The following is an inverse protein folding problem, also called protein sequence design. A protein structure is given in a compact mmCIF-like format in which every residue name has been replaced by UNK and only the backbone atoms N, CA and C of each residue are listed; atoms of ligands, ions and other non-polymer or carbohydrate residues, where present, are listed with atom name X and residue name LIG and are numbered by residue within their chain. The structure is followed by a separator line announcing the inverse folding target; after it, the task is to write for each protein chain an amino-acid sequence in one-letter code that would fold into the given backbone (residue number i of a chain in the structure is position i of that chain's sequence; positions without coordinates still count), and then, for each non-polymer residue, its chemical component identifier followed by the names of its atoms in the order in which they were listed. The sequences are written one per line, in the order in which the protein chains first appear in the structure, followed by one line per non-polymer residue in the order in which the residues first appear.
data_IF_431394374817
#
_entry.id   IF_431394374817
#
_cell.length_a   1.000
_cell.length_b   1.000
_cell.length_c   1.000
_cell.angle_alpha   90.00
_cell.angle_beta   90.00
_cell.angle_gamma   90.00
#
_symmetry.space_group_name_H-M   'P 1'
#
loop_
_entity.id
_entity.type
_entity.pdbx_description
1 polymer ?
2 non-polymer ?
3 non-polymer ?
4 non-polymer ?
5 non-polymer ?
6 water ?
#
# COMPACT_ATOMS: atom_id res chain seq x y z
N UNK A 1 2.68 -17.92 -5.29
CA UNK A 1 3.92 -17.53 -5.84
C UNK A 1 4.15 -16.04 -5.68
N UNK A 2 4.97 -15.50 -6.56
CA UNK A 2 5.39 -14.08 -6.51
C UNK A 2 4.20 -13.12 -6.42
N UNK A 3 3.21 -13.24 -7.32
CA UNK A 3 2.08 -12.29 -7.37
C UNK A 3 1.28 -12.39 -6.08
N UNK A 4 1.00 -13.62 -5.61
CA UNK A 4 0.26 -13.76 -4.35
C UNK A 4 1.07 -13.06 -3.27
N UNK A 5 2.39 -13.27 -3.24
CA UNK A 5 3.26 -12.70 -2.19
C UNK A 5 3.13 -11.15 -2.14
N UNK A 6 2.99 -10.52 -3.27
CA UNK A 6 2.76 -9.05 -3.38
C UNK A 6 1.47 -8.74 -2.65
N UNK A 7 0.39 -9.53 -2.86
CA UNK A 7 -0.90 -9.33 -2.20
C UNK A 7 -0.73 -9.52 -0.70
N UNK A 8 -0.05 -10.56 -0.29
CA UNK A 8 0.15 -10.86 1.15
C UNK A 8 0.86 -9.69 1.80
N UNK A 9 1.93 -9.21 1.20
CA UNK A 9 2.76 -8.11 1.81
C UNK A 9 1.95 -6.82 1.88
N UNK A 10 1.28 -6.47 0.77
CA UNK A 10 0.37 -5.30 0.72
C UNK A 10 -0.73 -5.40 1.75
N UNK A 11 -1.20 -6.59 2.13
CA UNK A 11 -2.27 -6.74 3.13
C UNK A 11 -1.86 -6.32 4.55
N UNK A 12 -0.58 -6.35 4.89
CA UNK A 12 -0.06 -5.88 6.18
C UNK A 12 1.20 -5.08 5.94
N UNK A 13 1.16 -4.14 5.00
CA UNK A 13 2.42 -3.60 4.43
C UNK A 13 3.27 -2.88 5.49
N UNK A 14 2.63 -2.08 6.33
CA UNK A 14 3.33 -1.27 7.36
C UNK A 14 4.17 -2.24 8.23
N UNK A 15 3.59 -3.35 8.67
CA UNK A 15 4.29 -4.27 9.59
C UNK A 15 5.36 -5.05 8.81
N UNK A 16 5.12 -5.54 7.58
CA UNK A 16 6.14 -6.26 6.78
C UNK A 16 7.28 -5.30 6.45
N UNK A 17 6.99 -4.06 6.07
CA UNK A 17 8.01 -3.12 5.63
C UNK A 17 8.98 -2.84 6.81
N UNK A 18 8.42 -2.54 7.98
CA UNK A 18 9.22 -2.28 9.18
C UNK A 18 10.06 -3.51 9.49
N UNK A 19 9.44 -4.67 9.61
CA UNK A 19 10.13 -5.91 10.02
C UNK A 19 11.23 -6.29 9.03
N UNK A 20 11.00 -6.17 7.72
CA UNK A 20 12.06 -6.50 6.73
C UNK A 20 13.14 -5.44 6.74
N UNK A 21 12.77 -4.17 6.87
CA UNK A 21 13.81 -3.12 6.87
C UNK A 21 14.63 -3.26 8.18
N UNK A 22 14.00 -3.63 9.29
CA UNK A 22 14.81 -3.80 10.55
C UNK A 22 15.74 -5.01 10.36
N UNK A 23 15.26 -6.07 9.74
CA UNK A 23 16.07 -7.27 9.45
C UNK A 23 17.31 -6.86 8.66
N UNK A 24 17.14 -5.97 7.69
CA UNK A 24 18.23 -5.47 6.81
C UNK A 24 19.22 -4.69 7.68
N UNK A 25 18.75 -3.68 8.44
CA UNK A 25 19.65 -2.82 9.22
C UNK A 25 20.37 -3.65 10.30
N UNK A 26 19.77 -4.70 10.84
CA UNK A 26 20.39 -5.54 11.90
C UNK A 26 21.41 -6.50 11.27
N UNK A 27 21.13 -7.06 10.11
CA UNK A 27 22.10 -7.94 9.45
C UNK A 27 23.35 -7.15 9.01
N UNK A 28 23.17 -5.91 8.57
CA UNK A 28 24.20 -5.08 7.90
C UNK A 28 24.26 -3.73 8.61
N UNK A 29 24.76 -3.72 9.87
CA UNK A 29 24.72 -2.51 10.69
C UNK A 29 25.32 -1.25 10.05
N UNK A 30 26.32 -1.43 9.18
CA UNK A 30 26.98 -0.31 8.44
C UNK A 30 25.96 0.44 7.58
N UNK A 31 24.85 -0.21 7.20
CA UNK A 31 23.82 0.41 6.33
C UNK A 31 23.07 1.53 7.06
N UNK A 32 23.05 1.56 8.39
CA UNK A 32 22.42 2.65 9.19
C UNK A 32 23.15 3.98 8.90
N UNK A 33 24.38 3.91 8.41
CA UNK A 33 25.16 5.10 7.95
C UNK A 33 24.32 6.01 7.01
N UNK A 34 23.61 5.42 6.04
CA UNK A 34 22.78 6.17 5.06
C UNK A 34 21.67 6.93 5.82
N UNK A 35 21.37 6.48 7.05
CA UNK A 35 20.25 6.98 7.90
C UNK A 35 20.85 7.31 9.27
N UNK A 36 21.63 8.38 9.35
CA UNK A 36 22.37 8.75 10.58
C UNK A 36 21.40 8.64 11.78
N UNK A 37 20.25 9.32 11.70
CA UNK A 37 19.20 9.46 12.74
C UNK A 37 18.71 8.09 13.27
N UNK A 38 19.12 6.98 12.65
CA UNK A 38 18.69 5.62 13.06
C UNK A 38 19.70 4.98 14.02
N UNK A 39 20.90 5.52 14.12
CA UNK A 39 22.04 4.94 14.92
C UNK A 39 21.66 4.98 16.40
N UNK A 40 22.08 3.97 17.18
CA UNK A 40 21.98 3.95 18.63
C UNK A 40 20.56 3.79 19.12
N UNK A 41 19.65 3.28 18.26
CA UNK A 41 18.21 3.08 18.62
C UNK A 41 17.85 1.60 18.43
N UNK A 42 17.09 1.06 19.38
CA UNK A 42 16.55 -0.32 19.35
C UNK A 42 15.48 -0.37 18.24
N UNK A 43 15.11 -1.58 17.85
CA UNK A 43 13.97 -1.73 16.89
C UNK A 43 12.74 -0.92 17.33
N UNK A 44 12.33 -1.09 18.57
CA UNK A 44 11.13 -0.43 19.14
C UNK A 44 11.25 1.10 19.00
N UNK A 45 12.42 1.66 19.33
CA UNK A 45 12.68 3.10 19.23
C UNK A 45 12.47 3.55 17.78
N UNK A 46 13.05 2.81 16.86
CA UNK A 46 12.92 3.10 15.41
C UNK A 46 11.46 3.11 14.99
N UNK A 47 10.68 2.12 15.44
CA UNK A 47 9.23 1.92 15.08
C UNK A 47 8.35 3.03 15.69
N UNK A 48 8.92 3.92 16.50
CA UNK A 48 8.22 5.05 17.15
C UNK A 48 8.68 6.37 16.54
N UNK A 49 9.67 6.32 15.65
CA UNK A 49 10.09 7.51 14.87
C UNK A 49 9.21 7.64 13.59
N UNK A 50 8.40 8.71 13.51
CA UNK A 50 7.59 9.10 12.33
C UNK A 50 8.30 8.85 11.01
N UNK A 51 9.50 9.38 10.86
CA UNK A 51 10.34 9.26 9.64
C UNK A 51 10.57 7.79 9.28
N UNK A 52 10.87 6.98 10.28
CA UNK A 52 11.10 5.54 10.09
C UNK A 52 9.91 4.90 9.42
N UNK A 53 8.75 5.04 10.03
CA UNK A 53 7.57 4.31 9.58
C UNK A 53 7.22 4.81 8.19
N UNK A 54 7.40 6.12 7.94
CA UNK A 54 6.92 6.79 6.69
C UNK A 54 7.85 6.46 5.51
N UNK A 55 9.16 6.51 5.70
CA UNK A 55 10.12 6.23 4.62
C UNK A 55 10.11 4.71 4.37
N UNK A 56 10.04 3.89 5.42
CA UNK A 56 9.98 2.41 5.25
C UNK A 56 8.73 2.03 4.46
N UNK A 57 7.58 2.58 4.84
CA UNK A 57 6.35 2.19 4.17
C UNK A 57 6.39 2.66 2.73
N UNK A 58 6.91 3.86 2.45
CA UNK A 58 6.99 4.41 1.07
C UNK A 58 7.96 3.60 0.23
N UNK A 59 9.04 3.09 0.83
CA UNK A 59 9.98 2.18 0.14
C UNK A 59 9.21 0.95 -0.36
N UNK A 60 8.48 0.32 0.53
CA UNK A 60 7.77 -0.94 0.25
C UNK A 60 6.59 -0.65 -0.66
N UNK A 61 5.93 0.52 -0.50
CA UNK A 61 4.84 0.90 -1.44
C UNK A 61 5.40 0.79 -2.86
N UNK A 62 6.56 1.39 -3.10
CA UNK A 62 7.15 1.46 -4.46
C UNK A 62 7.77 0.13 -4.83
N UNK A 63 8.34 -0.60 -3.86
CA UNK A 63 8.93 -1.92 -4.17
C UNK A 63 7.80 -2.84 -4.67
N UNK A 64 6.64 -2.81 -4.03
CA UNK A 64 5.54 -3.70 -4.44
C UNK A 64 5.02 -3.31 -5.83
N UNK A 65 4.94 -2.01 -6.16
CA UNK A 65 4.61 -1.55 -7.53
C UNK A 65 5.61 -2.13 -8.53
N UNK A 66 6.90 -2.03 -8.26
CA UNK A 66 7.96 -2.48 -9.20
C UNK A 66 7.79 -4.00 -9.37
N UNK A 67 7.61 -4.75 -8.27
CA UNK A 67 7.35 -6.20 -8.32
C UNK A 67 6.10 -6.48 -9.15
N UNK A 68 5.04 -5.66 -9.00
CA UNK A 68 3.73 -5.91 -9.64
C UNK A 68 3.87 -5.70 -11.16
N UNK A 69 4.72 -4.77 -11.58
CA UNK A 69 4.92 -4.43 -13.00
C UNK A 69 5.95 -5.31 -13.66
N UNK A 70 6.69 -6.12 -12.91
CA UNK A 70 7.65 -7.14 -13.42
C UNK A 70 6.98 -8.20 -14.27
N UNK A 71 7.73 -8.73 -15.24
CA UNK A 71 7.38 -9.99 -15.96
C UNK A 71 8.39 -11.07 -15.52
N UNK A 72 7.92 -12.17 -14.94
CA UNK A 72 8.75 -13.33 -14.48
C UNK A 72 9.95 -12.81 -13.65
N UNK A 73 9.64 -11.93 -12.70
CA UNK A 73 10.54 -11.36 -11.70
C UNK A 73 11.60 -10.48 -12.34
N UNK A 74 11.31 -9.97 -13.54
CA UNK A 74 12.24 -9.03 -14.23
C UNK A 74 11.57 -7.67 -14.24
N UNK A 75 12.15 -6.68 -13.56
CA UNK A 75 11.47 -5.37 -13.41
C UNK A 75 11.55 -4.55 -14.69
N UNK A 76 10.68 -3.54 -14.85
CA UNK A 76 10.72 -2.65 -16.05
C UNK A 76 12.02 -1.86 -15.96
N UNK A 77 12.69 -1.61 -17.07
CA UNK A 77 13.84 -0.67 -17.08
C UNK A 77 13.44 0.73 -16.55
N UNK A 78 12.23 1.21 -16.87
CA UNK A 78 11.70 2.54 -16.44
C UNK A 78 11.63 2.58 -14.92
N UNK A 79 11.34 1.46 -14.24
CA UNK A 79 11.30 1.46 -12.76
C UNK A 79 12.72 1.55 -12.21
N UNK A 80 13.67 0.85 -12.85
CA UNK A 80 15.09 0.82 -12.48
C UNK A 80 15.67 2.24 -12.61
N UNK A 81 15.41 2.91 -13.72
CA UNK A 81 15.86 4.31 -13.95
C UNK A 81 15.33 5.19 -12.83
N UNK A 82 14.00 5.16 -12.61
CA UNK A 82 13.40 5.95 -11.51
C UNK A 82 14.23 5.71 -10.24
N UNK A 83 14.48 4.47 -9.85
CA UNK A 83 15.20 4.21 -8.58
C UNK A 83 16.61 4.84 -8.61
N UNK A 84 17.34 4.73 -9.73
CA UNK A 84 18.76 5.18 -9.88
C UNK A 84 18.79 6.71 -9.78
N UNK A 85 17.85 7.37 -10.47
CA UNK A 85 17.77 8.86 -10.62
C UNK A 85 17.25 9.56 -9.35
N UNK A 86 16.40 8.94 -8.52
CA UNK A 86 15.90 9.61 -7.29
C UNK A 86 17.09 10.29 -6.57
N UNK A 87 17.00 11.56 -6.15
CA UNK A 87 18.16 12.27 -5.52
C UNK A 87 18.34 11.77 -4.07
N UNK A 88 17.37 11.05 -3.51
CA UNK A 88 17.50 10.34 -2.20
C UNK A 88 18.53 9.20 -2.30
N UNK A 89 18.77 8.69 -3.51
CA UNK A 89 19.63 7.51 -3.77
C UNK A 89 21.01 7.94 -4.33
N UNK A 90 21.33 9.25 -4.32
CA UNK A 90 22.62 9.78 -4.85
C UNK A 90 23.81 9.00 -4.25
N UNK A 91 23.86 8.87 -2.93
CA UNK A 91 24.84 8.02 -2.24
C UNK A 91 25.04 6.63 -2.88
N UNK A 92 23.98 5.93 -3.29
CA UNK A 92 23.88 4.44 -3.23
C UNK A 92 24.58 3.64 -4.36
N UNK A 93 25.01 2.41 -4.03
CA UNK A 93 25.55 1.42 -4.99
C UNK A 93 24.66 0.18 -4.99
N UNK A 94 24.74 -0.63 -6.02
CA UNK A 94 23.85 -1.81 -6.12
C UNK A 94 23.99 -2.64 -4.83
N UNK A 95 25.11 -2.52 -4.10
CA UNK A 95 25.35 -3.35 -2.91
C UNK A 95 24.31 -3.04 -1.86
N UNK A 96 23.90 -1.77 -1.77
CA UNK A 96 22.87 -1.36 -0.80
C UNK A 96 21.63 -2.21 -1.06
N UNK A 97 21.22 -2.29 -2.32
CA UNK A 97 20.04 -3.05 -2.79
C UNK A 97 20.24 -4.55 -2.67
N UNK A 98 21.41 -5.09 -3.01
CA UNK A 98 21.61 -6.56 -2.90
C UNK A 98 21.44 -6.96 -1.42
N UNK A 99 21.95 -6.17 -0.47
CA UNK A 99 21.82 -6.49 1.00
C UNK A 99 20.36 -6.42 1.45
N UNK A 100 19.61 -5.43 0.98
CA UNK A 100 18.17 -5.31 1.30
C UNK A 100 17.47 -6.58 0.87
N UNK A 101 17.79 -7.06 -0.34
CA UNK A 101 17.09 -8.25 -0.87
C UNK A 101 17.57 -9.53 -0.19
N UNK A 102 18.84 -9.62 0.20
CA UNK A 102 19.30 -10.79 1.01
C UNK A 102 18.48 -10.85 2.31
N UNK A 103 18.27 -9.73 2.97
CA UNK A 103 17.56 -9.70 4.26
C UNK A 103 16.11 -10.10 4.04
N UNK A 104 15.51 -9.57 2.97
CA UNK A 104 14.11 -9.86 2.60
C UNK A 104 13.91 -11.36 2.33
N UNK A 105 14.76 -11.96 1.51
CA UNK A 105 14.70 -13.41 1.25
C UNK A 105 14.86 -14.21 2.55
N UNK A 106 15.87 -13.89 3.33
CA UNK A 106 16.10 -14.54 4.63
C UNK A 106 14.82 -14.45 5.45
N UNK A 107 14.26 -13.24 5.60
CA UNK A 107 13.06 -12.99 6.40
C UNK A 107 11.95 -13.95 5.93
N UNK A 108 11.80 -14.04 4.61
CA UNK A 108 10.73 -14.87 4.02
C UNK A 108 11.01 -16.36 4.35
N UNK A 109 12.26 -16.80 4.25
CA UNK A 109 12.71 -18.21 4.54
C UNK A 109 12.38 -18.57 5.98
N UNK A 110 12.51 -17.62 6.92
CA UNK A 110 12.38 -17.82 8.38
C UNK A 110 10.92 -17.68 8.81
N UNK A 111 10.07 -17.09 7.97
CA UNK A 111 8.66 -16.79 8.30
C UNK A 111 7.90 -18.12 8.38
N UNK A 112 6.76 -18.17 9.04
CA UNK A 112 6.03 -19.47 8.98
C UNK A 112 5.32 -19.69 7.64
N UNK A 113 5.40 -18.74 6.71
CA UNK A 113 4.45 -18.61 5.56
C UNK A 113 5.06 -19.09 4.25
N UNK A 114 4.21 -19.51 3.31
CA UNK A 114 4.62 -20.12 2.02
C UNK A 114 4.97 -19.00 1.02
N UNK A 115 5.85 -18.08 1.45
CA UNK A 115 6.43 -17.06 0.50
C UNK A 115 7.23 -17.82 -0.53
N UNK A 116 7.22 -17.35 -1.76
CA UNK A 116 8.05 -17.89 -2.87
C UNK A 116 9.41 -17.22 -2.78
N UNK A 117 10.25 -17.63 -1.79
CA UNK A 117 11.51 -16.93 -1.46
C UNK A 117 12.44 -16.96 -2.68
N UNK A 118 12.41 -18.03 -3.45
CA UNK A 118 13.27 -18.16 -4.67
C UNK A 118 12.92 -17.09 -5.70
N UNK A 119 11.65 -16.82 -5.94
CA UNK A 119 11.19 -15.72 -6.85
C UNK A 119 11.70 -14.36 -6.32
N UNK A 120 11.60 -14.10 -5.02
CA UNK A 120 12.08 -12.81 -4.48
C UNK A 120 13.60 -12.69 -4.72
N UNK A 121 14.33 -13.79 -4.56
CA UNK A 121 15.79 -13.81 -4.68
C UNK A 121 16.13 -13.47 -6.12
N UNK A 122 15.41 -14.06 -7.08
CA UNK A 122 15.56 -13.74 -8.53
C UNK A 122 15.18 -12.28 -8.81
N UNK A 123 14.07 -11.84 -8.25
CA UNK A 123 13.64 -10.42 -8.36
C UNK A 123 14.78 -9.53 -7.88
N UNK A 124 15.31 -9.77 -6.68
CA UNK A 124 16.44 -8.92 -6.18
C UNK A 124 17.58 -8.87 -7.15
N UNK A 125 18.06 -10.05 -7.59
CA UNK A 125 19.18 -10.13 -8.55
C UNK A 125 18.83 -9.34 -9.79
N UNK A 126 17.64 -9.52 -10.35
CA UNK A 126 17.23 -8.89 -11.63
C UNK A 126 17.10 -7.39 -11.45
N UNK A 127 16.66 -6.93 -10.27
CA UNK A 127 16.60 -5.48 -9.97
C UNK A 127 18.02 -4.91 -9.91
N UNK A 128 18.90 -5.53 -9.15
CA UNK A 128 20.32 -5.10 -9.04
C UNK A 128 20.89 -4.98 -10.47
N UNK A 129 20.66 -5.97 -11.32
CA UNK A 129 21.16 -5.96 -12.72
C UNK A 129 20.56 -4.78 -13.50
N UNK A 130 19.25 -4.61 -13.42
CA UNK A 130 18.53 -3.48 -14.05
C UNK A 130 19.08 -2.14 -13.52
N UNK A 131 19.39 -2.07 -12.22
CA UNK A 131 19.91 -0.81 -11.61
C UNK A 131 21.29 -0.52 -12.20
N UNK A 132 22.17 -1.52 -12.23
CA UNK A 132 23.50 -1.40 -12.86
C UNK A 132 23.38 -0.90 -14.30
N UNK A 133 22.48 -1.52 -15.08
CA UNK A 133 22.23 -1.16 -16.50
C UNK A 133 21.74 0.29 -16.59
N UNK A 134 20.93 0.72 -15.63
CA UNK A 134 20.41 2.11 -15.68
C UNK A 134 21.47 3.11 -15.14
N UNK A 135 22.65 2.67 -14.68
CA UNK A 135 23.85 3.49 -14.35
C UNK A 135 24.19 3.65 -12.87
N UNK A 136 23.73 2.76 -12.00
CA UNK A 136 24.09 2.83 -10.59
C UNK A 136 25.43 2.11 -10.40
N UNK A 137 26.33 2.72 -9.63
CA UNK A 137 27.72 2.22 -9.41
C UNK A 137 27.68 0.96 -8.54
N UNK B 1 -4.53 8.38 -16.32
CA UNK B 1 -5.88 7.77 -16.24
C UNK B 1 -6.05 6.96 -14.97
N UNK B 2 -7.09 6.12 -14.98
CA UNK B 2 -7.46 5.29 -13.83
C UNK B 2 -6.29 4.42 -13.38
N UNK B 3 -5.61 3.71 -14.31
CA UNK B 3 -4.47 2.83 -13.94
C UNK B 3 -3.34 3.62 -13.27
N UNK B 4 -3.04 4.81 -13.81
CA UNK B 4 -2.00 5.65 -13.19
C UNK B 4 -2.46 6.09 -11.79
N UNK B 5 -3.75 6.42 -11.63
CA UNK B 5 -4.34 6.88 -10.34
C UNK B 5 -4.12 5.77 -9.30
N UNK B 6 -4.37 4.53 -9.68
CA UNK B 6 -4.03 3.37 -8.79
C UNK B 6 -2.56 3.47 -8.37
N UNK B 7 -1.63 3.68 -9.29
CA UNK B 7 -0.19 3.76 -8.99
C UNK B 7 0.02 4.93 -8.02
N UNK B 8 -0.64 6.05 -8.32
CA UNK B 8 -0.44 7.27 -7.48
C UNK B 8 -0.89 6.95 -6.05
N UNK B 9 -2.08 6.44 -5.90
CA UNK B 9 -2.70 6.19 -4.56
C UNK B 9 -1.81 5.20 -3.82
N UNK B 10 -1.42 4.11 -4.52
CA UNK B 10 -0.60 3.03 -3.91
C UNK B 10 0.74 3.60 -3.44
N UNK B 11 1.25 4.62 -4.13
CA UNK B 11 2.54 5.25 -3.85
C UNK B 11 2.58 5.78 -2.44
N UNK B 12 1.44 6.26 -1.97
CA UNK B 12 1.38 6.92 -0.66
C UNK B 12 0.07 6.51 0.02
N UNK B 13 -0.17 5.21 0.08
CA UNK B 13 -1.54 4.63 0.29
C UNK B 13 -2.07 5.05 1.67
N UNK B 14 -1.22 5.05 2.70
CA UNK B 14 -1.60 5.38 4.10
C UNK B 14 -2.11 6.83 4.19
N UNK B 15 -1.49 7.75 3.46
CA UNK B 15 -1.80 9.19 3.57
C UNK B 15 -3.10 9.42 2.81
N UNK B 16 -3.20 8.90 1.57
CA UNK B 16 -4.42 9.00 0.76
C UNK B 16 -5.63 8.35 1.44
N UNK B 17 -5.48 7.17 1.99
CA UNK B 17 -6.54 6.36 2.62
C UNK B 17 -7.11 7.17 3.81
N UNK B 18 -6.23 7.70 4.68
CA UNK B 18 -6.64 8.58 5.80
C UNK B 18 -7.37 9.82 5.30
N UNK B 19 -6.80 10.54 4.33
CA UNK B 19 -7.33 11.84 3.90
C UNK B 19 -8.66 11.63 3.24
N UNK B 20 -8.80 10.56 2.48
CA UNK B 20 -10.09 10.28 1.80
C UNK B 20 -11.12 9.84 2.82
N UNK B 21 -10.72 8.97 3.71
CA UNK B 21 -11.67 8.39 4.67
C UNK B 21 -12.15 9.53 5.59
N UNK B 22 -11.27 10.47 5.89
CA UNK B 22 -11.63 11.58 6.81
C UNK B 22 -12.61 12.49 6.04
N UNK B 23 -12.44 12.66 4.72
CA UNK B 23 -13.34 13.49 3.88
C UNK B 23 -14.75 12.84 3.90
N UNK B 24 -14.78 11.51 3.76
CA UNK B 24 -16.01 10.67 3.87
C UNK B 24 -16.70 10.90 5.22
N UNK B 25 -15.98 10.77 6.34
CA UNK B 25 -16.58 10.82 7.70
C UNK B 25 -17.00 12.25 8.01
N UNK B 26 -16.25 13.23 7.53
CA UNK B 26 -16.67 14.63 7.78
C UNK B 26 -17.88 14.98 6.89
N UNK B 27 -17.93 14.53 5.64
CA UNK B 27 -19.06 14.87 4.73
C UNK B 27 -20.37 14.20 5.21
N UNK B 28 -20.27 13.06 5.84
CA UNK B 28 -21.36 12.11 6.19
C UNK B 28 -21.18 11.70 7.65
N UNK B 29 -21.38 12.64 8.58
CA UNK B 29 -21.09 12.38 9.99
C UNK B 29 -21.91 11.24 10.64
N UNK B 30 -23.10 10.94 10.13
CA UNK B 30 -23.88 9.76 10.60
C UNK B 30 -23.10 8.45 10.35
N UNK B 31 -22.20 8.42 9.37
CA UNK B 31 -21.39 7.22 8.99
C UNK B 31 -20.41 6.85 10.13
N UNK B 32 -20.01 7.77 11.00
CA UNK B 32 -19.05 7.45 12.10
C UNK B 32 -19.62 6.41 13.09
N UNK B 33 -20.94 6.27 13.19
CA UNK B 33 -21.61 5.22 14.01
C UNK B 33 -21.08 3.82 13.66
N UNK B 34 -20.85 3.56 12.38
CA UNK B 34 -20.22 2.29 11.94
C UNK B 34 -18.87 2.10 12.66
N UNK B 35 -18.30 3.17 13.25
CA UNK B 35 -16.99 3.16 13.96
C UNK B 35 -17.10 3.97 15.27
N UNK B 36 -17.65 3.37 16.32
CA UNK B 36 -17.95 4.08 17.61
C UNK B 36 -16.63 4.53 18.30
N UNK B 37 -15.51 3.89 17.96
CA UNK B 37 -14.14 4.22 18.42
C UNK B 37 -13.68 5.61 17.89
N UNK B 38 -14.33 6.15 16.85
CA UNK B 38 -13.86 7.37 16.13
C UNK B 38 -14.71 8.59 16.51
N UNK B 39 -15.85 8.38 17.15
CA UNK B 39 -16.76 9.45 17.67
C UNK B 39 -15.96 10.40 18.58
N UNK B 40 -16.29 11.69 18.46
CA UNK B 40 -15.83 12.76 19.34
C UNK B 40 -14.34 12.95 19.22
N UNK B 41 -13.76 12.56 18.08
CA UNK B 41 -12.32 12.74 17.84
C UNK B 41 -12.12 13.63 16.63
N UNK B 42 -11.14 14.55 16.69
CA UNK B 42 -10.80 15.43 15.56
C UNK B 42 -10.03 14.60 14.52
N UNK B 43 -9.86 15.13 13.34
CA UNK B 43 -8.97 14.46 12.35
C UNK B 43 -7.58 14.11 12.93
N UNK B 44 -6.96 14.98 13.73
CA UNK B 44 -5.58 14.72 14.24
C UNK B 44 -5.66 13.78 15.46
N UNK B 45 -6.78 13.68 16.19
CA UNK B 45 -6.99 12.61 17.22
C UNK B 45 -6.93 11.27 16.49
N UNK B 46 -7.72 11.14 15.42
CA UNK B 46 -7.83 9.88 14.64
C UNK B 46 -6.47 9.53 14.03
N UNK B 47 -5.82 10.47 13.33
CA UNK B 47 -4.55 10.24 12.58
C UNK B 47 -3.43 9.87 13.57
N UNK B 48 -3.60 10.12 14.88
CA UNK B 48 -2.65 9.69 15.94
C UNK B 48 -2.84 8.19 16.23
N UNK B 49 -4.07 7.69 16.09
CA UNK B 49 -4.46 6.33 16.61
C UNK B 49 -3.94 5.22 15.68
N UNK B 50 -3.54 4.09 16.29
CA UNK B 50 -3.05 2.89 15.60
C UNK B 50 -4.09 2.33 14.64
N UNK B 51 -5.23 1.85 15.15
CA UNK B 51 -6.20 1.10 14.32
C UNK B 51 -6.74 1.98 13.19
N UNK B 52 -6.80 3.31 13.35
CA UNK B 52 -7.36 4.21 12.33
C UNK B 52 -6.52 4.08 11.06
N UNK B 53 -5.24 4.39 11.15
CA UNK B 53 -4.23 4.24 10.08
C UNK B 53 -4.24 2.84 9.46
N UNK B 54 -4.15 1.79 10.29
CA UNK B 54 -4.05 0.38 9.81
C UNK B 54 -5.32 0.02 9.05
N UNK B 55 -6.48 0.31 9.65
CA UNK B 55 -7.79 -0.16 9.14
C UNK B 55 -8.21 0.65 7.88
N UNK B 56 -7.92 1.97 7.80
CA UNK B 56 -8.14 2.78 6.56
C UNK B 56 -7.17 2.27 5.49
N UNK B 57 -5.90 2.07 5.84
CA UNK B 57 -4.96 1.54 4.80
C UNK B 57 -5.42 0.19 4.22
N UNK B 58 -5.92 -0.74 5.04
CA UNK B 58 -6.35 -2.07 4.60
C UNK B 58 -7.59 -1.99 3.71
N UNK B 59 -8.48 -1.04 4.00
CA UNK B 59 -9.67 -0.74 3.16
C UNK B 59 -9.18 -0.29 1.77
N UNK B 60 -8.27 0.63 1.71
CA UNK B 60 -7.83 1.23 0.44
C UNK B 60 -6.98 0.20 -0.29
N UNK B 61 -6.22 -0.64 0.42
CA UNK B 61 -5.46 -1.71 -0.27
C UNK B 61 -6.46 -2.58 -1.04
N UNK B 62 -7.46 -3.14 -0.35
CA UNK B 62 -8.42 -4.00 -1.05
C UNK B 62 -9.10 -3.15 -2.14
N UNK B 63 -9.47 -1.90 -1.87
CA UNK B 63 -10.07 -1.07 -2.98
C UNK B 63 -9.17 -1.01 -4.22
N UNK B 64 -7.88 -0.83 -4.03
CA UNK B 64 -6.89 -0.78 -5.14
C UNK B 64 -6.77 -2.13 -5.85
N UNK B 65 -6.84 -3.25 -5.13
CA UNK B 65 -6.77 -4.61 -5.72
C UNK B 65 -8.00 -4.76 -6.62
N UNK B 66 -9.17 -4.32 -6.15
CA UNK B 66 -10.44 -4.46 -6.91
C UNK B 66 -10.29 -3.54 -8.14
N UNK B 67 -9.81 -2.31 -7.91
CA UNK B 67 -9.74 -1.32 -9.01
C UNK B 67 -8.79 -1.88 -10.09
N UNK B 68 -7.72 -2.51 -9.68
CA UNK B 68 -6.66 -2.96 -10.61
C UNK B 68 -7.15 -4.16 -11.43
N UNK B 69 -7.99 -5.02 -10.85
CA UNK B 69 -8.51 -6.21 -11.56
C UNK B 69 -9.68 -5.80 -12.44
N UNK B 70 -10.22 -4.58 -12.29
CA UNK B 70 -11.40 -4.11 -13.06
C UNK B 70 -11.02 -4.03 -14.54
N UNK B 71 -12.02 -4.21 -15.42
CA UNK B 71 -11.90 -3.94 -16.87
C UNK B 71 -12.75 -2.71 -17.14
N UNK B 72 -12.22 -1.61 -17.70
CA UNK B 72 -13.04 -0.43 -18.10
C UNK B 72 -13.88 0.02 -16.87
N UNK B 73 -13.30 -0.03 -15.69
CA UNK B 73 -13.90 0.42 -14.40
C UNK B 73 -15.04 -0.49 -14.00
N UNK B 74 -15.10 -1.70 -14.54
CA UNK B 74 -16.11 -2.70 -14.09
C UNK B 74 -15.44 -3.73 -13.23
N UNK B 75 -15.82 -3.80 -11.97
CA UNK B 75 -15.16 -4.74 -11.07
C UNK B 75 -15.62 -6.14 -11.38
N UNK B 76 -14.76 -7.13 -11.13
CA UNK B 76 -15.15 -8.56 -11.07
C UNK B 76 -16.27 -8.76 -10.04
N UNK B 77 -17.29 -9.47 -10.48
CA UNK B 77 -18.37 -10.01 -9.63
C UNK B 77 -17.76 -10.67 -8.39
N UNK B 78 -16.73 -11.53 -8.58
CA UNK B 78 -15.97 -12.19 -7.47
C UNK B 78 -15.66 -11.16 -6.38
N UNK B 79 -15.05 -10.02 -6.74
CA UNK B 79 -14.57 -8.99 -5.77
C UNK B 79 -15.75 -8.33 -5.05
N UNK B 80 -16.82 -8.04 -5.80
CA UNK B 80 -18.09 -7.54 -5.22
C UNK B 80 -18.55 -8.54 -4.15
N UNK B 81 -18.50 -9.85 -4.45
CA UNK B 81 -18.99 -10.87 -3.48
C UNK B 81 -18.10 -10.86 -2.21
N UNK B 82 -16.77 -10.73 -2.35
CA UNK B 82 -15.88 -10.59 -1.14
C UNK B 82 -16.36 -9.38 -0.29
N UNK B 83 -16.54 -8.22 -0.88
CA UNK B 83 -16.93 -7.02 -0.13
C UNK B 83 -18.32 -7.23 0.54
N UNK B 84 -19.25 -7.96 -0.09
CA UNK B 84 -20.61 -8.23 0.49
C UNK B 84 -20.47 -9.23 1.65
N UNK B 85 -19.59 -10.22 1.53
CA UNK B 85 -19.55 -11.41 2.42
C UNK B 85 -18.62 -11.20 3.63
N UNK B 86 -17.82 -10.13 3.66
CA UNK B 86 -16.98 -9.84 4.86
C UNK B 86 -17.90 -9.58 6.06
N UNK B 87 -17.61 -10.27 7.18
CA UNK B 87 -18.14 -10.02 8.55
C UNK B 87 -18.29 -8.52 8.82
N UNK B 88 -17.17 -7.81 8.76
CA UNK B 88 -17.05 -6.36 9.05
C UNK B 88 -18.06 -5.54 8.22
N UNK B 89 -18.68 -6.16 7.23
CA UNK B 89 -19.65 -5.49 6.34
C UNK B 89 -21.06 -6.02 6.57
N UNK B 90 -21.25 -6.87 7.58
CA UNK B 90 -22.57 -7.49 7.88
C UNK B 90 -23.67 -6.41 7.89
N UNK B 91 -23.44 -5.29 8.58
CA UNK B 91 -24.47 -4.24 8.77
C UNK B 91 -24.89 -3.53 7.48
N UNK B 92 -23.99 -3.41 6.48
CA UNK B 92 -23.94 -2.29 5.48
C UNK B 92 -24.99 -2.40 4.36
N UNK B 93 -25.34 -1.24 3.78
CA UNK B 93 -26.13 -1.13 2.53
C UNK B 93 -25.24 -0.51 1.44
N UNK B 94 -25.65 -0.58 0.19
CA UNK B 94 -24.88 0.09 -0.89
C UNK B 94 -24.76 1.61 -0.58
N UNK B 95 -25.68 2.20 0.19
CA UNK B 95 -25.60 3.65 0.41
C UNK B 95 -24.29 4.02 1.07
N UNK B 96 -23.83 3.12 1.93
CA UNK B 96 -22.57 3.30 2.69
C UNK B 96 -21.46 3.53 1.64
N UNK B 97 -21.22 2.54 0.78
CA UNK B 97 -20.19 2.62 -0.30
C UNK B 97 -20.45 3.80 -1.25
N UNK B 98 -21.71 4.03 -1.67
CA UNK B 98 -22.10 5.18 -2.55
C UNK B 98 -21.48 6.49 -1.98
N UNK B 99 -21.64 6.66 -0.67
CA UNK B 99 -21.12 7.87 0.03
C UNK B 99 -19.58 7.90 0.09
N UNK B 100 -18.91 6.77 0.35
CA UNK B 100 -17.44 6.76 0.29
C UNK B 100 -16.93 7.21 -1.08
N UNK B 101 -17.56 6.75 -2.15
CA UNK B 101 -17.09 7.09 -3.51
C UNK B 101 -17.44 8.54 -3.89
N UNK B 102 -18.55 9.08 -3.39
CA UNK B 102 -18.87 10.52 -3.58
C UNK B 102 -17.70 11.32 -2.99
N UNK B 103 -17.34 10.98 -1.77
CA UNK B 103 -16.27 11.70 -1.06
C UNK B 103 -14.97 11.54 -1.83
N UNK B 104 -14.65 10.33 -2.29
CA UNK B 104 -13.42 10.04 -3.05
C UNK B 104 -13.36 10.90 -4.33
N UNK B 105 -14.42 10.95 -5.08
CA UNK B 105 -14.47 11.76 -6.31
C UNK B 105 -14.37 13.24 -5.98
N UNK B 106 -15.01 13.70 -4.90
CA UNK B 106 -14.91 15.13 -4.53
C UNK B 106 -13.48 15.45 -4.09
N UNK B 107 -12.84 14.53 -3.36
CA UNK B 107 -11.44 14.69 -2.96
C UNK B 107 -10.61 14.85 -4.21
N UNK B 108 -10.80 13.94 -5.19
CA UNK B 108 -9.93 13.98 -6.38
C UNK B 108 -10.13 15.29 -7.17
N UNK B 109 -11.38 15.72 -7.34
CA UNK B 109 -11.72 16.97 -8.09
C UNK B 109 -11.04 18.16 -7.41
N UNK B 110 -11.01 18.18 -6.10
CA UNK B 110 -10.47 19.31 -5.30
C UNK B 110 -8.96 19.24 -5.19
N UNK B 111 -8.34 18.10 -5.51
CA UNK B 111 -6.88 17.90 -5.39
C UNK B 111 -6.15 18.73 -6.45
N UNK B 112 -4.89 19.05 -6.21
CA UNK B 112 -4.22 19.76 -7.32
C UNK B 112 -4.04 18.88 -8.54
N UNK B 113 -4.32 17.59 -8.39
CA UNK B 113 -3.65 16.57 -9.23
C UNK B 113 -4.59 16.11 -10.34
N UNK B 114 -4.02 15.56 -11.41
CA UNK B 114 -4.81 15.17 -12.60
C UNK B 114 -5.38 13.74 -12.42
N UNK B 115 -6.03 13.48 -11.29
CA UNK B 115 -6.83 12.26 -11.11
C UNK B 115 -7.86 12.19 -12.22
N UNK B 116 -8.18 10.97 -12.66
CA UNK B 116 -9.27 10.74 -13.65
C UNK B 116 -10.55 10.56 -12.84
N UNK B 117 -11.05 11.68 -12.29
CA UNK B 117 -12.20 11.64 -11.35
C UNK B 117 -13.43 11.01 -12.00
N UNK B 118 -13.66 11.19 -13.30
CA UNK B 118 -14.83 10.54 -14.00
C UNK B 118 -14.72 9.02 -13.95
N UNK B 119 -13.53 8.48 -14.17
CA UNK B 119 -13.28 7.02 -14.09
C UNK B 119 -13.58 6.52 -12.67
N UNK B 120 -13.15 7.25 -11.64
CA UNK B 120 -13.42 6.85 -10.24
C UNK B 120 -14.90 6.91 -9.96
N UNK B 121 -15.59 7.93 -10.50
CA UNK B 121 -17.06 8.09 -10.35
C UNK B 121 -17.75 6.84 -10.94
N UNK B 122 -17.35 6.40 -12.13
CA UNK B 122 -17.96 5.24 -12.81
C UNK B 122 -17.61 3.95 -12.07
N UNK B 123 -16.35 3.82 -11.65
CA UNK B 123 -15.88 2.68 -10.85
C UNK B 123 -16.77 2.53 -9.63
N UNK B 124 -17.01 3.62 -8.88
CA UNK B 124 -17.87 3.59 -7.68
C UNK B 124 -19.31 3.17 -8.01
N UNK B 125 -19.95 3.74 -9.05
CA UNK B 125 -21.29 3.31 -9.53
C UNK B 125 -21.29 1.79 -9.80
N UNK B 126 -20.35 1.35 -10.62
CA UNK B 126 -20.19 -0.06 -11.04
C UNK B 126 -19.92 -0.95 -9.83
N UNK B 127 -19.16 -0.49 -8.82
CA UNK B 127 -18.86 -1.34 -7.64
C UNK B 127 -20.14 -1.45 -6.79
N UNK B 128 -20.87 -0.36 -6.62
CA UNK B 128 -22.21 -0.32 -5.94
C UNK B 128 -23.21 -1.26 -6.68
N UNK B 129 -23.37 -1.05 -7.98
CA UNK B 129 -24.12 -2.00 -8.86
C UNK B 129 -23.70 -3.45 -8.53
N UNK B 130 -22.42 -3.77 -8.61
CA UNK B 130 -21.91 -5.13 -8.35
C UNK B 130 -22.28 -5.56 -6.94
N UNK B 131 -22.06 -4.74 -5.91
CA UNK B 131 -22.41 -5.18 -4.54
C UNK B 131 -23.91 -5.56 -4.46
N UNK B 132 -24.80 -4.79 -5.06
CA UNK B 132 -26.25 -5.07 -5.13
C UNK B 132 -26.49 -6.44 -5.78
N UNK B 133 -25.91 -6.64 -7.00
CA UNK B 133 -25.86 -7.90 -7.80
C UNK B 133 -25.26 -9.05 -6.99
N UNK B 134 -24.32 -8.78 -6.07
CA UNK B 134 -23.78 -9.85 -5.18
C UNK B 134 -24.58 -9.97 -3.89
N UNK B 135 -25.62 -9.17 -3.65
CA UNK B 135 -26.55 -9.48 -2.52
C UNK B 135 -26.64 -8.43 -1.42
N UNK B 136 -26.00 -7.27 -1.58
CA UNK B 136 -26.15 -6.17 -0.60
C UNK B 136 -27.45 -5.40 -0.84
N UNK B 137 -28.15 -5.02 0.24
CA UNK B 137 -29.28 -4.06 0.23
C UNK B 137 -28.73 -2.63 0.19
X LIG C 1 14.29 7.33 0.14
X LIG C 1 12.31 3.72 -2.42
X LIG C 1 16.14 0.92 -1.56
X LIG C 1 18.15 4.55 1.00
X LIG C 1 13.43 6.56 -0.63
X LIG C 1 12.10 6.93 -1.02
X LIG C 1 11.53 5.93 -1.71
X LIG C 1 12.51 4.92 -1.79
X LIG C 1 10.14 5.90 -2.34
X LIG C 1 11.39 8.21 -0.69
X LIG C 1 10.79 8.01 0.72
X LIG C 1 10.73 9.28 1.55
X LIG C 1 9.78 9.40 2.38
X LIG C 1 11.61 10.19 1.47
X LIG C 1 13.20 2.64 -2.40
X LIG C 1 12.89 1.39 -3.01
X LIG C 1 13.95 0.56 -2.78
X LIG C 1 14.90 1.38 -1.98
X LIG C 1 11.61 1.06 -3.76
X LIG C 1 14.15 -0.84 -3.23
X LIG C 1 13.32 -1.52 -4.05
X LIG C 1 17.02 1.68 -0.78
X LIG C 1 18.19 1.19 -0.13
X LIG C 1 18.75 2.25 0.59
X LIG C 1 17.90 3.35 0.41
X LIG C 1 18.73 -0.23 -0.27
X LIG C 1 19.97 2.27 1.45
X LIG C 1 20.68 1.18 1.74
X LIG C 1 17.20 5.56 0.92
X LIG C 1 17.49 6.79 1.64
X LIG C 1 16.43 7.59 1.45
X LIG C 1 15.50 6.82 0.57
X LIG C 1 18.73 7.09 2.46
X LIG C 1 16.25 8.99 2.01
X LIG C 1 16.82 9.22 3.42
X LIG C 1 15.72 9.60 4.40
X LIG C 1 14.88 8.73 4.78
X LIG C 1 15.63 10.76 4.85
X LIG C 1 13.64 5.31 -1.12
X LIG C 1 14.38 2.61 -1.79
X LIG C 1 16.85 3.00 -0.43
X LIG C 1 16.00 5.60 0.30
X LIG C 1 15.24 4.25 -0.78
X LIG D 1 13.96 4.67 6.06
X LIG D 1 13.47 1.23 7.14
X LIG D 1 13.83 5.05 3.56
X LIG D 1 13.40 5.48 4.91
X LIG D 1 14.48 3.93 3.38
X LIG D 1 14.18 2.30 6.88
X LIG D 1 15.19 2.72 7.77
X LIG D 1 13.88 3.20 5.71
X LIG D 1 14.73 2.94 4.47
X LIG D 1 13.53 5.99 2.45
X LIG E 1 2.48 -16.45 1.81
X LIG E 1 1.92 -17.57 2.47
X LIG E 1 1.42 -15.76 1.00
X LIG E 1 2.02 -15.08 -0.08
X LIG E 1 0.38 -16.74 0.49
X LIG E 1 1.04 -17.90 0.02
X LIG F 1 0.49 -1.97 -9.88
X LIG F 1 0.92 -2.13 -8.53
X LIG F 1 -0.23 -0.66 -10.11
X LIG F 1 0.01 0.21 -9.00
X LIG F 1 0.15 0.05 -11.40
X LIG F 1 1.46 -0.29 -11.86
X LIG G 1 20.81 -10.39 -4.48
X LIG G 1 21.95 -10.99 -5.10
X LIG G 1 20.21 -11.33 -3.45
X LIG G 1 19.86 -10.63 -2.26
X LIG G 1 18.96 -12.01 -3.95
X LIG G 1 17.94 -11.07 -4.25
X LIG H 1 30.33 -4.18 -0.87
X LIG H 1 29.98 -5.26 0.00
X LIG H 1 29.21 -3.79 -1.82
X LIG H 1 28.57 -2.62 -1.32
X LIG H 1 29.66 -3.56 -3.24
X LIG H 1 28.84 -2.63 -3.95
X LIG I 1 3.52 -16.55 -9.74
X LIG I 1 3.39 -17.12 -11.07
X LIG I 1 2.45 -17.06 -8.91
X LIG I 1 4.79 -16.92 -9.19
X LIG I 1 3.42 -15.11 -9.82
X LIG J 1 23.49 0.67 16.86
X LIG J 1 24.60 -0.21 16.61
X LIG J 1 22.37 0.32 16.02
X LIG J 1 23.13 0.58 18.25
X LIG J 1 23.87 2.03 16.55
X LIG K 1 -13.31 -3.41 7.70
X LIG K 1 -12.51 -3.07 2.92
X LIG K 1 -16.06 0.20 2.42
X LIG K 1 -17.07 -0.40 7.11
X LIG K 1 -12.79 -3.53 6.42
X LIG K 1 -11.60 -4.23 6.12
X LIG K 1 -11.35 -4.14 4.80
X LIG K 1 -12.41 -3.38 4.24
X LIG K 1 -10.16 -4.79 4.10
X LIG K 1 -10.74 -4.98 7.10
X LIG K 1 -9.88 -4.04 7.93
X LIG K 1 -9.70 -4.66 9.28
X LIG K 1 -8.52 -4.81 9.68
X LIG K 1 -10.69 -4.99 10.00
X LIG K 1 -13.40 -2.13 2.39
X LIG K 1 -13.39 -1.74 1.03
X LIG K 1 -14.36 -0.79 0.83
X LIG K 1 -15.01 -0.66 2.17
X LIG K 1 -12.42 -2.23 -0.01
X LIG K 1 -14.76 -0.05 -0.41
X LIG K 1 -14.29 -0.29 -1.66
X LIG K 1 -16.66 0.37 3.66
X LIG K 1 -17.70 1.26 4.00
X LIG K 1 -18.00 1.06 5.35
X LIG K 1 -17.11 0.06 5.82
X LIG K 1 -18.36 2.23 3.06
X LIG K 1 -18.92 1.80 6.22
X LIG K 1 -19.41 2.99 5.90
X LIG K 1 -16.11 -1.25 7.59
X LIG K 1 -16.11 -1.60 9.01
X LIG K 1 -15.06 -2.41 9.20
X LIG K 1 -14.45 -2.60 7.86
X LIG K 1 -17.07 -1.07 10.08
X LIG K 1 -14.63 -3.04 10.52
X LIG K 1 -14.49 -2.04 11.67
X LIG K 1 -13.28 -2.31 12.54
X LIG K 1 -12.17 -2.62 12.05
X LIG K 1 -13.39 -2.20 13.78
X LIG K 1 -13.28 -3.00 5.23
X LIG K 1 -14.36 -1.48 3.03
X LIG K 1 -16.31 -0.35 4.78
X LIG K 1 -15.12 -1.88 6.93
X LIG K 1 -14.82 -1.74 5.05
X LIG L 1 -11.78 2.22 10.10
X LIG L 1 -11.79 5.46 9.24
X LIG L 1 -12.00 0.14 8.81
X LIG L 1 -11.17 0.89 9.75
X LIG L 1 -12.80 0.76 7.98
X LIG L 1 -12.56 4.40 9.23
X LIG L 1 -13.94 4.47 9.75
X LIG L 1 -12.05 3.03 8.84
X LIG L 1 -12.94 2.25 7.87
X LIG L 1 -11.87 -1.35 8.88
X LIG M 1 -3.18 11.11 -10.52
X LIG M 1 -2.65 9.81 -10.67
X LIG M 1 -2.36 12.14 -11.25
X LIG M 1 -1.66 12.95 -10.30
X LIG M 1 -1.40 11.54 -12.25
X LIG M 1 -0.25 11.00 -11.59
X LIG N 1 -25.77 9.83 -2.75
X LIG N 1 -24.51 9.18 -2.53
X LIG N 1 -26.57 9.92 -1.47
X LIG N 1 -27.96 9.86 -1.78
X LIG N 1 -26.24 8.84 -0.47
X LIG N 1 -26.06 7.56 -1.07
#
# INVERSE_FOLDING_TARGET
GFKQDIATLRGDLRTYAQDIFLAFLNKYPDEKRNFKNYVGKSDQELKSMAKFGDHTEKVFNLMMEVADRATDCVPLASDASTLVQMKQHSGLTTGNFEKLFVALVEYMRASGQSFDSQSWDRFGKNLVSALSSAGMK
GFKQDIATLRGDLRTYAQDIFLAFLNKYPDEKRNFKNYVGKSDQELKSMAKFGDHTEKVFNLMMEVADRATDCVPLASDASTLVQMKQHSGLTTGNFEKLFVALVEYMRASGQSFDSQSWDRFGKNLVSALSSAGMK
HEM CHA CHB CHC CHD C1A C2A C3A C4A CMA CAA CBA CGA O1A O2A C1B C2B C3B C4B CMB CAB CBB C1C C2C C3C C4C CMC CAC CBC C1D C2D C3D C4D CMD CAD CBD CGD O1D O2D NA NB NC ND FE
9IU C4 C2 C6 C5 C8 C1 C C3 C9 C7
GOL C1 O1 C2 O2 C3 O3
GOL C1 O1 C2 O2 C3 O3
GOL C1 O1 C2 O2 C3 O3
GOL C1 O1 C2 O2 C3 O3
SO4 S O1 O2 O3 O4
SO4 S O1 O2 O3 O4
HEM CHA CHB CHC CHD C1A C2A C3A C4A CMA CAA CBA CGA O1A O2A C1B C2B C3B C4B CMB CAB CBB C1C C2C C3C C4C CMC CAC CBC C1D C2D C3D C4D CMD CAD CBD CGD O1D O2D NA NB NC ND FE
9IU C4 C2 C6 C5 C8 C1 C C3 C9 C7
GOL C1 O1 C2 O2 C3 O3
GOL C1 O1 C2 O2 C3 O3
#
